data_IF_443719278863
#
_entry.id   IF_443719278863
#
_cell.length_a   1.000
_cell.length_b   1.000
_cell.length_c   1.000
_cell.angle_alpha   90.00
_cell.angle_beta   90.00
_cell.angle_gamma   90.00
#
_symmetry.space_group_name_H-M   'P 1'
#
loop_
_entity.id
_entity.type
_entity.pdbx_description
1 polymer ?
#
# COMPACT_ATOMS: atom_id res chain seq x y z
N UNK A 1 21.40 70.39 -22.20
CA UNK A 1 20.02 71.70 -21.98
C UNK A 1 19.02 70.63 -22.35
N UNK A 2 18.29 71.06 -21.09
CA UNK A 2 18.17 71.35 -19.67
C UNK A 2 17.53 70.63 -18.10
N UNK A 3 18.01 70.36 -17.26
CA UNK A 3 17.31 70.73 -16.42
C UNK A 3 16.17 69.60 -15.41
N UNK A 4 16.13 68.89 -14.71
CA UNK A 4 15.44 68.23 -13.69
C UNK A 4 15.39 69.65 -12.34
N UNK A 5 14.12 69.26 -11.72
CA UNK A 5 14.39 68.61 -10.68
C UNK A 5 13.19 67.88 -9.39
N UNK A 6 13.69 67.33 -8.37
CA UNK A 6 12.92 67.07 -6.80
C UNK A 6 12.10 65.58 -6.87
N UNK A 7 11.84 65.28 -5.79
CA UNK A 7 11.41 64.34 -4.53
C UNK A 7 11.66 64.90 -3.22
N UNK A 8 10.59 64.00 -2.41
CA UNK A 8 9.94 62.94 -2.62
C UNK A 8 8.60 63.47 -2.01
N UNK A 9 8.59 62.83 -0.53
CA UNK A 9 8.67 62.00 0.69
C UNK A 9 7.98 61.26 1.14
N UNK A 10 7.93 60.33 2.03
CA UNK A 10 7.39 59.29 2.89
C UNK A 10 8.03 57.65 2.27
N UNK A 11 8.09 56.64 3.45
CA UNK A 11 7.50 56.83 4.82
C UNK A 11 6.50 55.53 5.18
N UNK A 12 6.60 54.45 5.54
CA UNK A 12 7.80 53.69 6.74
C UNK A 12 7.15 52.82 7.50
N UNK A 13 8.18 52.18 8.11
CA UNK A 13 8.59 50.40 8.92
C UNK A 13 7.92 49.69 8.22
N UNK A 14 8.28 48.59 8.80
CA UNK A 14 8.28 48.15 10.08
C UNK A 14 7.97 46.61 10.61
N UNK A 15 9.41 46.03 10.14
CA UNK A 15 9.10 44.70 11.26
C UNK A 15 9.05 43.24 9.94
N UNK A 16 9.33 42.48 10.21
CA UNK A 16 9.72 41.87 11.15
C UNK A 16 9.66 40.28 11.54
N UNK A 17 10.63 39.15 11.20
CA UNK A 17 10.41 37.74 12.20
C UNK A 17 9.42 36.58 11.77
N UNK A 18 9.65 35.62 11.77
CA UNK A 18 9.01 34.16 11.99
C UNK A 18 8.63 33.33 10.25
N UNK A 19 9.80 32.40 10.40
CA UNK A 19 9.24 31.55 9.32
C UNK A 19 8.45 30.43 10.50
N UNK A 20 7.48 30.01 9.87
CA UNK A 20 6.98 28.43 10.14
C UNK A 20 6.77 27.69 9.27
N UNK A 21 8.28 26.41 9.17
CA UNK A 21 7.99 25.76 8.30
C UNK A 21 7.17 24.47 8.92
N UNK A 22 5.92 24.47 7.96
CA UNK A 22 4.53 23.61 8.17
C UNK A 22 5.10 22.26 7.24
N UNK A 23 5.66 21.91 7.99
CA UNK A 23 6.56 20.24 7.07
C UNK A 23 5.50 19.37 7.17
N UNK A 24 4.04 19.53 6.97
CA UNK A 24 3.02 18.53 6.67
C UNK A 24 3.57 17.55 5.66
N UNK A 25 4.45 16.65 6.18
CA UNK A 25 5.01 15.49 4.97
C UNK A 25 3.69 14.03 4.78
N UNK A 26 2.67 14.68 4.50
CA UNK A 26 1.82 13.80 3.75
C UNK A 26 2.56 13.15 2.58
N UNK A 27 2.88 12.17 3.01
CA UNK A 27 3.96 11.51 2.19
C UNK A 27 3.00 11.12 0.55
N UNK A 28 3.18 11.82 0.22
CA UNK A 28 2.03 11.66 -1.17
C UNK A 28 2.18 9.78 -2.48
N UNK A 29 0.95 9.92 -2.45
CA UNK A 29 0.74 8.23 -3.41
C UNK A 29 1.04 9.17 -5.17
N UNK A 30 2.42 9.92 -5.17
CA UNK A 30 2.89 10.40 -5.99
C UNK A 30 2.99 9.57 -7.70
N UNK A 31 1.89 9.60 -8.26
CA UNK A 31 1.54 9.30 -9.51
C UNK A 31 1.68 7.79 -9.51
N UNK A 32 1.63 6.58 -8.10
CA UNK A 32 1.00 5.37 -8.56
C UNK A 32 0.50 5.03 -9.90
N UNK A 33 0.64 4.37 -10.54
CA UNK A 33 0.41 4.39 -11.99
C UNK A 33 -0.65 3.46 -11.19
N UNK A 34 -2.07 3.86 -12.28
CA UNK A 34 -3.15 2.75 -12.09
C UNK A 34 -2.99 0.97 -12.70
N UNK A 35 -1.89 1.02 -13.57
CA UNK A 35 -1.84 -0.10 -13.79
C UNK A 35 -0.80 -0.81 -12.66
N UNK A 36 -0.18 0.14 -11.65
CA UNK A 36 0.47 -0.56 -11.05
C UNK A 36 -0.27 -1.37 -9.47
N UNK A 37 -1.70 -1.04 -9.52
CA UNK A 37 -2.13 -1.41 -8.91
C UNK A 37 -2.85 -2.57 -8.87
N UNK A 38 -3.07 -2.90 -10.02
CA UNK A 38 -3.21 -4.05 -10.40
C UNK A 38 -2.41 -5.04 -10.97
N UNK A 39 -2.55 -6.75 -10.31
CA UNK A 39 -1.70 -7.69 -10.81
C UNK A 39 -2.46 -7.91 -12.25
N UNK A 40 -1.27 -8.18 -13.04
CA UNK A 40 -1.20 -8.66 -14.31
C UNK A 40 -2.44 -9.94 -14.50
N UNK A 41 -3.38 -9.53 -15.72
CA UNK A 41 -4.24 -9.83 -16.62
C UNK A 41 -4.11 -11.35 -16.72
N UNK A 42 -3.32 -12.05 -17.23
CA UNK A 42 -2.87 -13.01 -16.81
C UNK A 42 -2.36 -13.81 -16.06
N UNK A 43 -2.00 -13.67 -14.97
CA UNK A 43 -2.38 -14.30 -13.69
C UNK A 43 -3.46 -14.55 -13.50
N UNK A 44 -4.25 -13.64 -12.71
CA UNK A 44 -5.83 -13.61 -12.71
C UNK A 44 -6.39 -14.31 -13.73
N UNK A 45 -6.57 -14.20 -14.77
CA UNK A 45 -6.89 -15.15 -15.72
C UNK A 45 -6.27 -16.68 -16.01
N UNK A 46 -5.21 -17.22 -15.09
CA UNK A 46 -4.82 -18.20 -14.86
C UNK A 46 -5.12 -18.43 -13.74
N UNK A 47 -5.89 -18.16 -12.55
CA UNK A 47 -6.52 -18.32 -11.46
C UNK A 47 -7.87 -18.69 -11.69
N UNK A 48 -8.63 -18.13 -12.44
CA UNK A 48 -9.98 -18.27 -12.87
C UNK A 48 -10.28 -19.24 -13.39
N UNK A 49 -8.93 -19.68 -14.54
CA UNK A 49 -9.56 -21.06 -15.14
C UNK A 49 -9.26 -22.23 -14.24
N UNK A 50 -9.05 -22.53 -12.90
CA UNK A 50 -8.99 -23.51 -12.26
C UNK A 50 -10.46 -23.60 -11.69
N UNK A 51 -11.28 -22.62 -11.71
CA UNK A 51 -12.40 -22.63 -11.29
C UNK A 51 -13.91 -23.00 -12.27
N UNK A 52 -13.03 -23.49 -13.47
CA UNK A 52 -14.22 -23.89 -14.72
C UNK A 52 -13.57 -24.98 -15.26
N UNK A 53 -14.48 -25.74 -16.50
CA UNK A 53 -14.19 -26.97 -16.88
C UNK A 53 -13.12 -26.37 -18.00
N UNK A 54 -12.28 -27.51 -18.10
CA UNK A 54 -11.07 -27.44 -18.98
C UNK A 54 -11.21 -26.40 -20.44
N UNK A 55 -12.42 -26.82 -21.44
CA UNK A 55 -13.45 -26.25 -22.54
C UNK A 55 -14.22 -25.09 -22.04
N UNK A 56 -14.05 -24.10 -20.77
CA UNK A 56 -15.06 -23.40 -20.46
C UNK A 56 -14.15 -22.23 -20.89
N UNK A 57 -15.07 -21.09 -21.39
CA UNK A 57 -14.26 -19.45 -21.57
C UNK A 57 -14.63 -18.99 -21.04
N UNK A 58 -13.64 -18.14 -20.41
CA UNK A 58 -13.89 -16.20 -19.67
C UNK A 58 -13.98 -15.21 -20.77
N UNK A 59 -15.03 -14.31 -20.58
CA UNK A 59 -15.39 -13.08 -21.19
C UNK A 59 -13.96 -12.03 -20.76
N UNK A 60 -13.26 -11.24 -21.71
CA UNK A 60 -12.46 -10.02 -21.10
C UNK A 60 -12.53 -9.61 -20.00
N UNK A 61 -14.13 -8.66 -20.12
CA UNK A 61 -14.73 -7.90 -19.17
C UNK A 61 -14.80 -8.47 -17.28
N UNK A 62 -14.92 -9.96 -18.06
CA UNK A 62 -15.31 -10.68 -16.30
C UNK A 62 -14.10 -11.09 -15.47
N UNK A 63 -12.55 -10.97 -16.88
CA UNK A 63 -11.36 -10.93 -15.83
C UNK A 63 -10.55 -9.47 -14.99
N UNK A 64 -11.25 -8.47 -16.08
CA UNK A 64 -10.77 -7.31 -15.62
C UNK A 64 -11.53 -6.62 -14.71
N UNK A 65 -13.27 -7.04 -14.28
CA UNK A 65 -13.67 -6.82 -13.11
C UNK A 65 -13.13 -8.06 -12.10
N UNK A 66 -12.58 -9.40 -12.38
CA UNK A 66 -12.07 -9.95 -11.09
C UNK A 66 -10.50 -9.11 -10.71
N UNK A 67 -9.81 -8.68 -11.53
CA UNK A 67 -8.79 -7.75 -11.56
C UNK A 67 -8.93 -6.43 -10.42
N UNK A 68 -10.16 -6.09 -10.82
CA UNK A 68 -10.61 -4.62 -9.62
C UNK A 68 -11.10 -5.47 -8.43
N UNK A 69 -11.51 -6.24 -8.44
CA UNK A 69 -12.21 -7.23 -6.95
C UNK A 69 -11.23 -7.78 -6.26
N UNK A 70 -9.78 -8.02 -6.95
CA UNK A 70 -8.70 -8.67 -6.11
C UNK A 70 -7.85 -7.50 -5.87
N UNK A 71 -8.06 -6.59 -6.34
CA UNK A 71 -6.97 -5.31 -6.00
C UNK A 71 -8.00 -4.40 -4.63
N UNK A 72 -9.44 -4.54 -4.97
CA UNK A 72 -9.87 -4.04 -3.84
C UNK A 72 -10.03 -5.03 -2.45
N UNK A 73 -10.15 -6.12 -2.91
CA UNK A 73 -10.08 -7.45 -1.63
C UNK A 73 -8.45 -7.39 -0.97
N UNK A 74 -7.37 -7.02 -1.49
CA UNK A 74 -6.49 -6.17 -1.10
C UNK A 74 -6.02 -5.66 -0.33
N UNK A 75 -6.81 -4.27 -0.50
CA UNK A 75 -7.06 -2.80 0.08
C UNK A 75 -7.68 -3.39 1.41
N UNK A 76 -8.80 -4.04 1.56
CA UNK A 76 -9.80 -4.41 2.25
C UNK A 76 -9.25 -5.28 3.02
N UNK A 77 -8.47 -6.20 2.70
CA UNK A 77 -7.98 -6.93 4.11
C UNK A 77 -6.73 -6.04 4.88
N UNK A 78 -6.57 -5.45 4.17
CA UNK A 78 -4.70 -4.96 4.45
C UNK A 78 -5.23 -3.48 5.27
N UNK A 79 -6.56 -2.81 5.08
CA UNK A 79 -6.85 -1.76 5.84
C UNK A 79 -7.09 -2.37 6.95
N UNK A 80 -7.99 -3.39 7.48
CA UNK A 80 -8.43 -3.80 9.01
C UNK A 80 -7.28 -4.45 9.59
N UNK A 81 -6.52 -5.55 8.63
CA UNK A 81 -5.11 -5.54 9.89
C UNK A 81 -4.37 -4.43 10.06
N UNK A 82 -4.44 -3.50 9.58
CA UNK A 82 -3.51 -1.79 9.80
C UNK A 82 -4.35 -1.14 11.18
N UNK A 83 -5.55 -1.65 10.95
CA UNK A 83 -6.24 -0.55 12.33
C UNK A 83 -5.73 -1.63 13.45
N UNK A 84 -5.98 -2.76 13.21
CA UNK A 84 -5.45 -3.68 14.72
C UNK A 84 -4.16 -3.23 14.89
N UNK A 85 -3.15 -3.22 13.85
CA UNK A 85 -1.93 -3.13 14.16
C UNK A 85 -1.54 -1.35 14.82
N UNK A 86 -2.16 -0.73 14.59
CA UNK A 86 -2.40 1.17 15.04
C UNK A 86 -3.00 0.99 16.17
N UNK A 87 -4.33 0.03 16.57
CA UNK A 87 -4.69 0.30 18.21
C UNK A 87 -3.61 -0.86 18.89
N UNK A 88 -2.98 -2.09 18.35
CA UNK A 88 -1.90 -2.14 19.16
C UNK A 88 -0.63 -1.63 19.13
N UNK A 89 -0.84 -0.39 18.63
CA UNK A 89 0.87 0.91 19.09
C UNK A 89 1.46 0.44 17.84
N UNK A 90 1.79 -0.69 17.01
CA UNK A 90 2.82 -1.18 16.40
C UNK A 90 2.38 0.00 14.68
N UNK A 91 3.70 -0.04 14.41
CA UNK A 91 3.90 0.34 12.99
C UNK A 91 4.38 -0.43 11.71
N UNK A 92 4.31 -1.34 11.77
CA UNK A 92 4.28 -2.89 11.07
C UNK A 92 3.60 -3.75 10.98
N UNK A 93 2.32 -3.79 10.19
CA UNK A 93 1.37 -4.71 9.91
C UNK A 93 2.86 -6.53 10.00
N UNK A 94 1.76 -7.63 10.49
CA UNK A 94 2.83 -8.60 10.74
C UNK A 94 1.71 -9.82 10.64
N UNK A 95 2.12 -10.99 9.90
CA UNK A 95 1.43 -12.28 9.21
C UNK A 95 -0.31 -12.28 10.66
N UNK A 96 0.11 -12.11 11.96
CA UNK A 96 -0.93 -12.46 12.90
C UNK A 96 -2.36 -11.72 12.97
N UNK A 97 -1.50 -10.27 11.90
CA UNK A 97 -2.61 -9.16 11.68
C UNK A 97 -3.82 -9.68 10.65
N UNK A 98 -3.13 -10.03 10.27
CA UNK A 98 -3.72 -10.74 8.74
C UNK A 98 -4.41 -11.77 8.70
N UNK A 99 -3.87 -12.55 10.08
CA UNK A 99 -5.38 -13.80 10.20
C UNK A 99 -5.92 -13.66 10.69
N UNK A 100 -5.60 -12.28 12.01
CA UNK A 100 -7.17 -11.93 12.25
C UNK A 100 -8.03 -10.94 11.51
N UNK A 101 -7.51 -10.24 10.55
CA UNK A 101 -8.25 -9.62 9.71
C UNK A 101 -9.39 -10.80 8.55
N UNK A 102 -8.62 -11.50 8.43
CA UNK A 102 -9.26 -12.56 7.49
C UNK A 102 -10.35 -13.39 8.22
N UNK A 103 -10.22 -13.30 9.96
CA UNK A 103 -10.83 -14.07 10.42
C UNK A 103 -12.17 -12.83 10.57
N UNK A 104 -11.98 -11.73 11.28
CA UNK A 104 -12.96 -11.00 11.37
C UNK A 104 -13.73 -10.21 10.25
N UNK A 105 -13.36 -10.54 9.27
CA UNK A 105 -13.95 -9.90 7.65
C UNK A 105 -14.96 -11.33 7.14
N UNK A 106 -15.38 -12.71 7.65
CA UNK A 106 -16.01 -13.63 7.25
C UNK A 106 -15.50 -14.29 6.35
N UNK A 107 -13.69 -14.45 5.95
CA UNK A 107 -12.90 -15.60 5.88
C UNK A 107 -12.42 -16.81 6.67
N UNK A 108 -12.67 -17.68 7.48
CA UNK A 108 -12.50 -18.01 8.41
C UNK A 108 -11.92 -19.46 7.62
N UNK A 109 -12.54 -19.99 6.60
CA UNK A 109 -11.98 -20.94 5.62
C UNK A 109 -10.92 -21.13 4.97
N UNK A 110 -9.82 -19.77 5.41
CA UNK A 110 -8.71 -19.23 4.52
C UNK A 110 -7.45 -19.41 5.68
N UNK A 111 -7.96 -19.19 7.19
CA UNK A 111 -7.37 -19.18 8.20
C UNK A 111 -6.19 -20.47 8.76
N UNK A 112 -6.80 -21.61 8.33
CA UNK A 112 -6.16 -22.60 8.65
C UNK A 112 -5.00 -22.87 7.57
N UNK A 113 -5.18 -23.06 6.62
CA UNK A 113 -4.38 -22.78 4.86
C UNK A 113 -3.64 -21.86 5.46
N UNK A 114 -3.58 -20.75 5.72
CA UNK A 114 -2.76 -19.36 6.11
C UNK A 114 -1.75 -19.50 7.06
N UNK A 115 -2.37 -20.72 8.27
CA UNK A 115 -1.21 -20.62 9.19
C UNK A 115 -0.37 -21.23 8.80
N UNK A 116 -0.59 -22.28 8.21
CA UNK A 116 0.61 -23.82 7.28
C UNK A 116 1.33 -22.71 6.70
N UNK A 117 0.67 -21.92 6.26
CA UNK A 117 1.87 -20.95 4.93
C UNK A 117 2.76 -20.03 5.88
N UNK A 118 2.26 -19.12 6.99
CA UNK A 118 2.77 -18.60 7.59
C UNK A 118 4.12 -19.57 8.81
N UNK A 119 3.59 -20.27 8.96
CA UNK A 119 4.65 -21.06 9.85
C UNK A 119 5.64 -21.67 8.27
N UNK A 120 5.90 -21.85 7.45
CA UNK A 120 6.54 -22.38 6.71
C UNK A 120 7.43 -21.28 5.95
N UNK A 121 6.78 -20.20 5.96
CA UNK A 121 7.35 -18.53 5.65
C UNK A 121 8.17 -18.67 6.57
N UNK A 122 8.04 -18.52 8.42
CA UNK A 122 9.25 -18.27 8.83
C UNK A 122 9.65 -19.74 9.01
N UNK A 123 10.35 -20.74 8.49
CA UNK A 123 10.56 -21.61 8.70
C UNK A 123 12.30 -21.14 7.74
N UNK A 124 11.60 -21.09 6.49
CA UNK A 124 12.32 -20.66 5.25
C UNK A 124 12.88 -19.89 5.35
N UNK A 125 12.65 -18.34 5.96
CA UNK A 125 13.27 -17.27 6.38
C UNK A 125 14.11 -17.05 7.56
N UNK A 126 14.16 -18.14 8.32
CA UNK A 126 15.12 -18.36 9.47
C UNK A 126 16.16 -19.50 8.92
N UNK A 127 15.77 -20.46 7.93
CA UNK A 127 16.76 -21.05 6.87
C UNK A 127 17.65 -19.90 6.38
N UNK A 128 17.39 -18.98 5.64
CA UNK A 128 17.75 -17.90 4.70
C UNK A 128 18.86 -16.83 5.72
N UNK A 129 18.29 -16.20 6.80
CA UNK A 129 19.17 -15.66 7.59
C UNK A 129 20.22 -16.54 8.20
N UNK A 130 20.08 -18.08 8.55
CA UNK A 130 20.99 -18.53 8.80
C UNK A 130 22.20 -18.78 7.95
N UNK A 131 21.72 -19.10 6.91
CA UNK A 131 22.80 -19.03 5.24
C UNK A 131 23.15 -17.63 5.40
N UNK A 132 22.63 -17.02 5.39
CA UNK A 132 23.31 -15.27 5.31
C UNK A 132 24.50 -15.05 6.48
N UNK A 133 24.14 -15.96 7.62
CA UNK A 133 25.20 -15.45 8.58
C UNK A 133 26.45 -16.49 8.40
N UNK A 134 26.36 -17.72 7.61
CA UNK A 134 27.20 -18.90 7.25
C UNK A 134 28.10 -18.34 5.79
N UNK A 135 27.42 -17.38 5.08
CA UNK A 135 28.54 -16.65 4.25
C UNK A 135 28.65 -15.14 4.48
N UNK A 136 29.13 -14.96 5.33
CA UNK A 136 29.73 -13.59 5.74
C UNK A 136 30.74 -13.85 6.84
#
# INVERSE_FOLDING_TARGET
MSDAPASPPGGGGGGGGGGSDDGGGGGGFGGVREQDRFLPIANISRIMKKAIPANGKIAKDAKETVQECVSEFISFITSEASDKCQREKRKTINGDDLLWAMATLGFEEYIEPLKVYLQKYREVRAHLVMWQFFLN
#
